data_IF_906422371715
#
_entry.id   IF_906422371715
#
_cell.length_a   1.000
_cell.length_b   1.000
_cell.length_c   1.000
_cell.angle_alpha   90.00
_cell.angle_beta   90.00
_cell.angle_gamma   90.00
#
_symmetry.space_group_name_H-M   'P 1'
#
loop_
_entity.id
_entity.type
_entity.pdbx_description
1 polymer ?
#
# COMPACT_ATOMS: atom_id res chain seq x y z
N UNK A 1 -60.33 18.93 36.91
CA UNK A 1 -60.31 19.76 38.11
C UNK A 1 -59.38 20.64 38.28
N UNK A 2 -59.06 22.11 37.71
CA UNK A 2 -58.54 22.88 38.59
C UNK A 2 -56.52 22.71 37.88
N UNK A 3 -56.06 23.85 37.55
CA UNK A 3 -56.14 25.39 37.48
C UNK A 3 -54.40 26.16 36.92
N UNK A 4 -53.94 25.88 35.99
CA UNK A 4 -53.64 27.29 35.42
C UNK A 4 -52.55 28.36 35.63
N UNK A 5 -51.88 28.52 34.30
CA UNK A 5 -50.86 29.45 34.13
C UNK A 5 -50.81 30.70 34.99
N UNK A 6 -49.94 32.08 33.66
CA UNK A 6 -48.46 31.68 33.26
C UNK A 6 -47.42 32.66 34.12
N UNK A 7 -46.12 32.93 33.62
CA UNK A 7 -45.61 34.13 33.47
C UNK A 7 -43.98 34.35 32.57
N UNK A 8 -43.81 34.87 32.07
CA UNK A 8 -42.22 34.98 30.48
C UNK A 8 -41.36 35.47 31.29
N UNK A 9 -40.44 35.44 30.91
CA UNK A 9 -39.10 36.72 30.59
C UNK A 9 -38.40 35.94 29.63
N UNK A 10 -38.33 36.89 28.60
CA UNK A 10 -37.45 36.80 27.40
C UNK A 10 -36.11 37.60 27.47
N UNK A 11 -35.11 37.25 26.72
CA UNK A 11 -33.62 37.76 25.75
C UNK A 11 -32.92 37.10 25.53
N UNK A 12 -33.42 36.78 23.65
CA UNK A 12 -32.73 38.19 22.75
C UNK A 12 -31.23 37.26 22.25
N UNK A 13 -30.91 36.69 21.43
CA UNK A 13 -29.83 36.89 20.95
C UNK A 13 -30.38 36.72 19.23
N UNK A 14 -30.16 37.64 18.25
CA UNK A 14 -30.04 38.02 17.23
C UNK A 14 -29.03 36.91 16.07
N UNK A 15 -29.69 36.65 14.94
CA UNK A 15 -28.75 36.77 14.03
C UNK A 15 -28.05 37.67 13.50
N UNK A 16 -27.03 37.98 12.54
CA UNK A 16 -26.88 38.49 11.62
C UNK A 16 -25.61 38.17 10.85
N UNK A 17 -26.01 37.79 9.08
CA UNK A 17 -24.79 37.72 8.42
C UNK A 17 -23.34 38.53 8.02
N UNK A 18 -22.41 37.72 7.45
CA UNK A 18 -21.28 38.38 6.99
C UNK A 18 -21.36 39.74 6.05
N UNK A 19 -20.30 40.54 5.33
CA UNK A 19 -19.67 40.26 4.75
C UNK A 19 -18.14 40.86 4.84
N UNK A 20 -16.70 40.43 4.40
CA UNK A 20 -15.71 41.22 3.86
C UNK A 20 -15.55 42.84 3.33
N UNK A 21 -14.37 43.19 3.76
CA UNK A 21 -14.04 44.65 2.83
C UNK A 21 -12.79 44.86 3.24
N UNK A 22 -11.91 44.93 2.73
CA UNK A 22 -10.80 45.83 2.25
C UNK A 22 -10.30 47.19 2.79
N UNK A 23 -9.64 47.37 3.16
CA UNK A 23 -9.22 49.53 3.31
C UNK A 23 -8.24 49.49 2.49
N UNK A 24 -8.27 51.31 1.91
CA UNK A 24 -7.98 51.58 0.59
C UNK A 24 -6.54 52.94 1.52
N UNK A 25 -6.08 52.87 0.62
CA UNK A 25 -5.17 54.07 0.16
C UNK A 25 -5.26 55.58 1.61
N UNK A 26 -4.13 55.95 1.94
CA UNK A 26 -3.73 57.35 2.65
C UNK A 26 -3.06 57.65 1.24
N UNK A 27 -3.65 59.62 1.12
CA UNK A 27 -2.66 60.03 0.32
C UNK A 27 -2.13 61.12 1.04
N UNK A 28 -0.96 61.59 0.95
CA UNK A 28 -0.07 62.96 1.33
C UNK A 28 0.51 63.90 0.11
N UNK A 29 0.94 64.77 0.09
CA UNK A 29 0.44 65.82 -0.84
C UNK A 29 1.26 66.86 -0.68
N UNK A 30 1.69 67.23 -2.12
CA UNK A 30 2.40 68.57 -2.73
C UNK A 30 3.56 68.41 -2.92
N UNK A 31 4.42 70.28 -3.98
CA UNK A 31 4.14 70.79 -4.85
C UNK A 31 5.31 70.20 -5.64
N UNK A 32 4.42 71.07 -6.82
CA UNK A 32 5.02 71.57 -8.79
C UNK A 32 6.04 72.15 -8.80
N UNK A 33 7.09 72.09 -9.69
CA UNK A 33 7.74 73.04 -10.60
C UNK A 33 8.78 72.24 -11.55
N UNK A 34 9.33 72.36 -12.50
CA UNK A 34 8.78 72.40 -14.26
C UNK A 34 9.72 71.88 -15.03
N UNK A 35 9.03 71.62 -15.66
CA UNK A 35 9.97 70.42 -17.12
C UNK A 35 11.12 71.05 -17.11
N UNK A 36 12.37 70.52 -17.88
CA UNK A 36 13.55 70.48 -18.31
C UNK A 36 13.61 69.37 -19.25
N UNK A 37 14.06 69.75 -20.59
CA UNK A 37 14.37 69.13 -21.59
C UNK A 37 15.52 68.28 -21.22
N UNK A 38 15.98 66.72 -22.05
CA UNK A 38 16.57 65.83 -21.48
C UNK A 38 18.13 66.22 -21.82
N UNK A 39 18.84 65.29 -21.67
CA UNK A 39 20.19 64.95 -22.31
C UNK A 39 20.18 63.39 -22.47
N UNK A 40 20.70 63.13 -23.82
CA UNK A 40 21.00 61.48 -24.66
C UNK A 40 21.01 60.66 -23.65
N UNK A 41 20.69 59.09 -23.08
CA UNK A 41 21.35 58.41 -22.62
C UNK A 41 21.95 57.35 -23.84
N UNK A 42 23.11 56.73 -23.48
CA UNK A 42 23.39 55.70 -24.29
C UNK A 42 22.91 54.41 -24.49
N UNK A 43 22.84 53.83 -25.86
CA UNK A 43 22.25 53.06 -26.25
C UNK A 43 22.71 51.52 -24.95
N UNK A 44 21.49 50.44 -24.26
CA UNK A 44 22.21 49.64 -23.37
C UNK A 44 23.04 48.31 -24.50
N UNK A 45 24.05 48.11 -23.74
CA UNK A 45 24.39 46.69 -24.69
C UNK A 45 23.90 45.59 -24.64
N UNK A 46 24.30 45.15 -26.13
CA UNK A 46 23.16 43.48 -26.60
C UNK A 46 23.12 42.75 -25.86
N UNK A 47 22.15 42.56 -25.54
CA UNK A 47 22.00 40.97 -24.38
C UNK A 47 22.04 39.95 -25.16
N UNK A 48 22.96 39.64 -25.16
CA UNK A 48 23.37 37.95 -25.41
C UNK A 48 21.95 36.81 -25.17
N UNK A 49 20.91 36.93 -25.73
CA UNK A 49 20.10 35.37 -25.37
C UNK A 49 21.10 34.61 -25.69
N UNK A 50 21.73 34.05 -25.05
CA UNK A 50 21.80 32.21 -25.40
C UNK A 50 21.33 31.43 -25.62
N UNK A 51 21.06 31.35 -27.09
CA UNK A 51 19.63 30.32 -27.30
C UNK A 51 20.24 29.10 -27.19
N UNK A 52 20.02 28.40 -26.07
CA UNK A 52 20.62 27.60 -25.61
C UNK A 52 19.95 26.22 -27.38
N UNK A 53 21.34 25.78 -27.91
CA UNK A 53 21.09 25.14 -29.30
C UNK A 53 21.10 23.76 -28.30
N UNK A 54 19.79 23.02 -28.18
CA UNK A 54 19.49 22.01 -27.78
C UNK A 54 20.08 21.37 -29.11
N UNK A 55 21.08 20.21 -28.87
CA UNK A 55 21.90 19.36 -29.83
C UNK A 55 20.37 18.33 -30.61
N UNK A 56 20.82 18.34 -31.68
CA UNK A 56 19.19 18.24 -32.56
C UNK A 56 19.65 16.96 -32.61
N UNK A 57 20.79 16.30 -32.27
CA UNK A 57 21.26 14.92 -32.86
C UNK A 57 21.27 14.27 -31.22
N UNK A 58 20.88 14.67 -29.85
CA UNK A 58 21.01 13.88 -28.83
C UNK A 58 20.24 12.87 -28.32
N UNK A 59 20.97 11.79 -28.73
CA UNK A 59 20.47 10.27 -28.61
C UNK A 59 20.12 10.44 -26.67
N UNK A 60 18.76 10.85 -26.13
CA UNK A 60 18.69 10.40 -24.45
C UNK A 60 18.90 9.17 -24.13
N UNK A 61 18.45 7.82 -25.15
CA UNK A 61 18.51 6.64 -25.03
C UNK A 61 20.08 6.28 -24.53
N UNK A 62 21.22 6.55 -25.52
CA UNK A 62 22.29 6.24 -25.55
C UNK A 62 22.85 6.83 -24.29
N UNK A 63 22.54 8.08 -24.24
CA UNK A 63 23.17 8.79 -22.75
C UNK A 63 22.65 8.16 -21.50
N UNK A 64 21.16 7.47 -21.50
CA UNK A 64 20.51 6.75 -20.45
C UNK A 64 21.62 5.59 -20.30
N UNK A 65 21.23 4.43 -21.64
CA UNK A 65 22.81 3.71 -21.37
C UNK A 65 23.93 3.84 -20.71
N UNK A 66 24.91 5.09 -20.87
CA UNK A 66 25.81 5.62 -20.93
C UNK A 66 25.40 6.11 -19.25
N UNK A 67 25.39 6.60 -18.93
CA UNK A 67 24.86 7.02 -17.44
C UNK A 67 24.87 5.79 -16.42
N UNK A 68 23.86 4.54 -16.73
CA UNK A 68 23.56 3.24 -16.76
C UNK A 68 25.09 2.68 -15.99
N UNK A 69 26.33 2.84 -16.80
CA UNK A 69 26.96 2.26 -17.32
C UNK A 69 28.09 3.28 -15.87
N UNK A 70 27.84 4.88 -15.53
CA UNK A 70 28.78 5.21 -14.57
C UNK A 70 29.31 4.59 -13.48
N UNK A 71 30.74 5.33 -13.36
CA UNK A 71 31.26 4.26 -12.23
C UNK A 71 31.10 4.46 -11.24
N UNK A 72 30.24 5.73 -10.61
CA UNK A 72 29.56 6.46 -9.59
C UNK A 72 28.00 5.79 -9.61
N UNK A 73 27.87 4.60 -8.65
CA UNK A 73 26.84 3.85 -8.47
C UNK A 73 25.05 5.30 -7.65
N UNK A 74 25.64 6.21 -7.04
CA UNK A 74 25.28 7.54 -6.78
C UNK A 74 24.30 7.86 -7.68
N UNK A 75 25.31 8.12 -8.85
CA UNK A 75 24.77 8.85 -10.55
C UNK A 75 23.87 8.03 -11.25
N UNK A 76 24.28 6.45 -11.10
CA UNK A 76 23.41 5.83 -11.75
C UNK A 76 22.14 5.69 -11.21
N UNK A 77 22.25 5.79 -9.61
CA UNK A 77 20.82 5.56 -8.95
C UNK A 77 19.83 6.64 -9.44
N UNK A 78 20.49 7.94 -9.12
CA UNK A 78 19.59 9.46 -9.69
C UNK A 78 19.09 9.16 -11.08
N UNK A 79 19.96 8.73 -12.29
CA UNK A 79 19.74 8.70 -13.16
C UNK A 79 18.32 7.65 -13.38
N UNK A 80 18.33 6.45 -12.81
CA UNK A 80 17.11 5.78 -12.80
C UNK A 80 16.00 6.33 -11.89
N UNK A 81 15.97 7.20 -11.16
CA UNK A 81 14.88 7.79 -10.46
C UNK A 81 14.72 8.94 -11.47
N UNK A 82 15.10 9.01 -12.63
CA UNK A 82 15.14 10.41 -13.77
C UNK A 82 14.41 9.76 -15.19
N UNK A 83 14.12 8.71 -14.86
CA UNK A 83 13.85 7.70 -16.45
C UNK A 83 12.56 8.38 -16.89
N UNK A 84 11.71 8.75 -16.48
CA UNK A 84 10.46 9.47 -16.68
C UNK A 84 10.42 11.21 -17.24
N UNK A 85 12.20 11.72 -17.50
CA UNK A 85 12.22 12.43 -18.03
C UNK A 85 12.71 12.21 -19.67
N UNK A 86 13.60 11.16 -19.84
CA UNK A 86 14.23 10.49 -20.71
C UNK A 86 12.90 10.19 -21.89
N UNK A 87 11.58 9.21 -21.37
CA UNK A 87 10.58 8.87 -21.73
C UNK A 87 9.83 10.45 -22.61
N UNK A 88 9.55 11.05 -21.26
CA UNK A 88 9.24 12.28 -21.75
C UNK A 88 9.81 13.05 -22.87
N UNK A 89 11.01 13.28 -23.20
CA UNK A 89 11.89 13.86 -24.37
C UNK A 89 11.60 12.73 -25.62
N UNK A 90 11.73 11.26 -25.06
CA UNK A 90 11.82 11.00 -26.85
C UNK A 90 9.70 10.84 -27.11
N UNK A 91 9.17 10.73 -26.18
CA UNK A 91 7.66 9.87 -26.15
C UNK A 91 7.26 8.59 -26.38
N UNK A 92 6.38 8.28 -26.44
CA UNK A 92 5.52 7.46 -25.49
C UNK A 92 6.06 6.00 -26.58
N UNK A 93 5.72 6.26 -27.83
CA UNK A 93 6.57 5.11 -29.22
C UNK A 93 7.46 4.93 -29.00
N UNK A 94 8.92 5.96 -28.56
CA UNK A 94 10.32 5.12 -28.61
C UNK A 94 9.93 4.99 -26.80
N UNK A 95 9.59 4.93 -26.17
CA UNK A 95 9.22 4.92 -24.64
C UNK A 95 9.13 3.41 -24.26
N UNK A 96 7.67 2.75 -25.11
CA UNK A 96 7.69 1.46 -25.19
C UNK A 96 8.39 0.70 -26.15
N UNK A 97 8.79 1.24 -27.22
CA UNK A 97 9.64 0.52 -28.40
C UNK A 97 11.11 0.26 -28.17
N UNK A 98 11.61 1.29 -27.24
CA UNK A 98 13.55 1.55 -27.42
C UNK A 98 13.47 1.58 -25.48
N UNK A 99 13.09 2.51 -25.05
CA UNK A 99 13.35 2.39 -23.64
C UNK A 99 13.05 1.62 -22.61
N UNK A 100 11.78 0.83 -22.66
CA UNK A 100 11.65 0.07 -21.63
C UNK A 100 12.49 -1.66 -21.92
N UNK A 101 12.80 -1.90 -23.77
CA UNK A 101 13.85 -3.06 -23.46
C UNK A 101 15.33 -2.76 -23.24
N UNK A 102 15.53 -1.45 -23.07
CA UNK A 102 16.89 -1.21 -22.43
C UNK A 102 16.41 -1.52 -20.98
N UNK A 103 15.75 -0.90 -20.66
CA UNK A 103 15.85 -0.61 -19.08
C UNK A 103 15.78 -2.47 -18.90
N UNK A 104 15.22 -3.41 -19.38
CA UNK A 104 14.61 -4.92 -19.65
C UNK A 104 15.84 -5.38 -19.25
N UNK A 105 16.70 -5.19 -20.64
CA UNK A 105 18.59 -5.58 -21.27
C UNK A 105 19.34 -4.86 -19.73
N UNK A 106 18.88 -3.74 -19.15
CA UNK A 106 20.10 -3.15 -18.06
C UNK A 106 19.77 -4.07 -16.70
N UNK A 107 18.41 -4.77 -16.12
CA UNK A 107 17.63 -5.13 -14.83
C UNK A 107 17.95 -7.01 -14.95
N UNK A 108 17.94 -7.32 -16.52
CA UNK A 108 17.82 -8.95 -16.44
C UNK A 108 19.28 -9.82 -15.85
N UNK A 109 19.45 -10.63 -15.32
CA UNK A 109 20.91 -11.63 -15.41
C UNK A 109 21.74 -11.37 -16.73
N UNK A 110 22.80 -10.66 -15.94
CA UNK A 110 23.90 -10.71 -16.91
C UNK A 110 23.90 -8.87 -17.49
N UNK A 111 22.72 -7.93 -17.26
CA UNK A 111 22.30 -7.04 -17.70
C UNK A 111 23.84 -5.77 -16.67
N UNK A 112 23.64 -4.72 -17.22
CA UNK A 112 24.28 -3.97 -16.40
C UNK A 112 24.47 -3.19 -15.13
N UNK A 113 22.90 -3.50 -14.41
CA UNK A 113 22.74 -3.57 -13.23
C UNK A 113 22.11 -4.65 -12.75
N UNK A 114 22.67 -5.67 -13.26
CA UNK A 114 21.43 -6.42 -12.73
C UNK A 114 22.21 -6.90 -10.99
N UNK A 115 23.15 -6.22 -10.70
CA UNK A 115 23.68 -6.79 -9.04
C UNK A 115 23.89 -5.31 -8.55
N UNK A 116 23.05 -4.12 -9.03
CA UNK A 116 23.47 -2.91 -8.44
C UNK A 116 22.11 -2.85 -7.68
N UNK A 117 21.76 -3.17 -6.35
CA UNK A 117 20.45 -2.81 -5.44
C UNK A 117 20.03 -1.55 -5.58
N UNK A 118 20.67 -0.58 -5.61
CA UNK A 118 20.76 1.16 -5.41
C UNK A 118 19.61 1.49 -6.83
N UNK A 119 20.30 0.98 -7.74
CA UNK A 119 19.75 1.32 -9.45
C UNK A 119 18.44 0.23 -9.15
N UNK A 120 18.63 -1.07 -9.01
CA UNK A 120 17.43 -1.78 -8.69
C UNK A 120 16.25 -1.19 -8.40
N UNK A 121 16.36 -0.89 -7.32
CA UNK A 121 15.33 -0.12 -6.61
C UNK A 121 14.85 1.00 -7.14
N UNK A 122 15.88 1.86 -7.56
CA UNK A 122 15.36 3.24 -7.94
C UNK A 122 14.72 2.74 -9.74
N UNK A 123 15.13 1.86 -10.42
CA UNK A 123 14.12 1.00 -11.24
C UNK A 123 12.62 1.07 -11.14
N UNK A 124 12.63 -0.03 -9.81
CA UNK A 124 11.48 -0.58 -9.26
C UNK A 124 10.55 0.81 -9.38
N UNK A 125 10.63 1.81 -8.83
CA UNK A 125 10.05 2.90 -8.38
C UNK A 125 9.82 3.61 -8.93
N UNK A 126 10.65 3.38 -10.26
CA UNK A 126 10.37 4.50 -11.42
C UNK A 126 9.41 3.69 -12.23
N UNK A 127 9.35 2.75 -12.77
CA UNK A 127 8.70 2.51 -13.66
C UNK A 127 7.12 2.35 -13.79
N UNK A 128 6.74 2.21 -12.67
CA UNK A 128 5.40 2.65 -12.54
C UNK A 128 4.50 3.79 -12.58
N UNK A 129 5.09 5.06 -12.52
CA UNK A 129 5.80 6.21 -13.30
C UNK A 129 5.54 6.48 -14.80
N UNK A 130 6.54 5.54 -15.75
CA UNK A 130 6.04 5.33 -16.59
C UNK A 130 4.51 5.22 -17.67
N UNK A 131 3.81 5.00 -16.96
CA UNK A 131 2.16 4.73 -17.13
C UNK A 131 1.79 6.57 -18.14
N UNK A 132 2.34 7.39 -17.32
CA UNK A 132 1.98 8.92 -18.17
C UNK A 132 2.68 8.66 -19.63
N UNK A 133 3.71 7.66 -19.84
CA UNK A 133 4.79 8.19 -20.99
C UNK A 133 4.61 6.64 -22.40
N UNK A 134 3.69 6.19 -21.73
CA UNK A 134 3.25 4.82 -22.48
C UNK A 134 2.26 4.80 -23.76
N UNK A 135 1.29 5.68 -23.75
CA UNK A 135 0.14 6.15 -23.58
C UNK A 135 -1.01 4.79 -24.16
N UNK A 136 -1.00 4.54 -23.13
CA UNK A 136 -2.12 3.13 -22.72
C UNK A 136 -1.33 1.60 -23.20
N UNK A 137 -0.03 1.71 -23.42
CA UNK A 137 1.00 0.40 -23.40
C UNK A 137 1.09 -0.11 -21.70
N UNK A 138 0.34 0.19 -20.98
CA UNK A 138 1.81 -0.27 -19.88
C UNK A 138 1.44 -1.70 -19.26
N UNK A 139 0.78 -2.72 -20.17
CA UNK A 139 1.76 -4.06 -20.54
C UNK A 139 2.90 -4.05 -20.80
N UNK A 140 3.17 -2.96 -21.43
CA UNK A 140 5.08 -3.08 -21.79
C UNK A 140 5.96 -3.28 -20.26
N UNK A 141 5.06 -2.43 -18.91
CA UNK A 141 6.06 -2.52 -17.62
C UNK A 141 5.60 -3.55 -17.10
N UNK A 142 5.11 -4.60 -17.31
CA UNK A 142 5.00 -5.36 -16.94
C UNK A 142 6.41 -6.57 -16.60
N UNK A 143 6.93 -7.01 -17.74
CA UNK A 143 7.91 -7.72 -17.73
C UNK A 143 9.56 -7.25 -16.99
N UNK A 144 9.62 -6.07 -16.97
CA UNK A 144 10.55 -5.48 -16.00
C UNK A 144 10.35 -5.86 -14.65
N UNK A 145 9.12 -5.31 -14.50
CA UNK A 145 8.29 -5.51 -12.83
C UNK A 145 8.76 -6.62 -12.35
N UNK A 146 8.28 -7.92 -13.20
CA UNK A 146 8.38 -9.45 -12.65
C UNK A 146 9.72 -9.65 -12.37
N UNK A 147 10.59 -9.05 -13.71
CA UNK A 147 12.08 -9.25 -13.67
C UNK A 147 12.55 -8.60 -11.78
N UNK A 148 12.04 -7.40 -11.53
CA UNK A 148 12.40 -6.39 -10.36
C UNK A 148 11.99 -7.50 -9.35
N UNK A 149 10.65 -8.05 -9.35
CA UNK A 149 9.98 -8.91 -8.70
C UNK A 149 10.52 -10.40 -7.99
N UNK A 150 11.59 -10.31 -8.26
CA UNK A 150 12.07 -11.67 -8.59
C UNK A 150 14.07 -11.29 -7.83
N UNK A 151 14.06 -10.22 -7.16
CA UNK A 151 15.30 -9.90 -7.01
C UNK A 151 15.49 -10.41 -5.34
N UNK A 152 16.99 -10.38 -5.35
CA UNK A 152 17.38 -11.18 -3.70
C UNK A 152 17.00 -9.86 -2.43
N UNK A 153 16.85 -8.34 -2.56
CA UNK A 153 16.49 -8.09 -1.92
C UNK A 153 15.21 -7.26 -1.88
N UNK A 154 14.79 -7.66 -0.69
CA UNK A 154 13.36 -7.10 -0.27
C UNK A 154 12.22 -6.03 -0.89
N UNK A 155 13.32 -4.97 -0.25
CA UNK A 155 12.54 -3.59 -1.03
C UNK A 155 12.70 -3.28 -2.36
N UNK A 156 13.25 -4.17 -3.35
CA UNK A 156 13.12 -4.10 -4.55
C UNK A 156 12.15 -4.71 -4.68
N UNK A 157 11.64 -5.88 -4.63
CA UNK A 157 10.79 -6.95 -4.73
C UNK A 157 9.48 -5.78 -3.91
N UNK A 158 9.44 -5.50 -3.00
CA UNK A 158 7.86 -4.99 -2.68
C UNK A 158 7.44 -3.75 -3.85
N UNK A 159 8.44 -2.78 -3.48
CA UNK A 159 8.52 -1.73 -4.84
C UNK A 159 7.88 -2.51 -6.27
N UNK A 160 8.95 -3.30 -6.22
CA UNK A 160 8.02 -4.32 -7.96
C UNK A 160 6.59 -4.61 -7.80
N UNK A 161 6.41 -5.49 -6.71
CA UNK A 161 4.73 -5.78 -6.36
C UNK A 161 3.76 -4.55 -6.39
N UNK A 162 4.54 -3.64 -5.06
CA UNK A 162 3.51 -2.43 -5.71
C UNK A 162 3.05 -1.90 -7.12
N UNK A 163 4.29 -1.49 -7.94
CA UNK A 163 3.95 -1.32 -9.48
C UNK A 163 3.57 -2.32 -10.14
N UNK A 164 3.42 -3.20 -10.48
CA UNK A 164 2.42 -4.49 -11.09
C UNK A 164 0.93 -4.48 -10.22
N UNK A 165 0.80 -4.06 -8.97
CA UNK A 165 -0.28 -3.53 -8.86
C UNK A 165 -1.00 -2.40 -9.50
N UNK A 166 -0.21 -1.18 -9.01
CA UNK A 166 -0.83 -0.26 -9.99
C UNK A 166 -1.15 -0.36 -11.35
N UNK A 167 0.06 -0.97 -11.97
CA UNK A 167 -0.20 -1.24 -13.32
C UNK A 167 -1.24 -2.06 -13.74
N UNK A 168 -2.03 -3.10 -13.10
CA UNK A 168 -2.89 -4.17 -13.12
C UNK A 168 -4.47 -2.84 -12.29
N UNK A 169 -4.24 -1.63 -11.78
CA UNK A 169 -5.73 -0.88 -11.64
C UNK A 169 -5.66 -0.40 -12.77
N UNK A 170 -4.85 0.07 -13.71
CA UNK A 170 -5.17 0.96 -15.11
C UNK A 170 -5.58 -0.19 -16.10
N UNK A 171 -6.23 -1.08 -15.75
CA UNK A 171 -6.67 -1.58 -17.14
C UNK A 171 -7.38 -3.33 -16.34
N UNK A 172 -8.49 -3.98 -16.51
CA UNK A 172 -8.42 -5.65 -16.42
C UNK A 172 -8.08 -6.08 -17.20
N UNK A 173 -8.28 -5.60 -18.35
CA UNK A 173 -7.44 -6.44 -19.58
C UNK A 173 -5.55 -6.71 -19.79
N UNK A 174 -5.04 -5.33 -19.12
CA UNK A 174 -4.08 -6.17 -18.73
C UNK A 174 -3.44 -6.98 -17.45
N UNK A 175 -4.53 -6.72 -16.59
CA UNK A 175 -4.83 -7.63 -15.26
C UNK A 175 -4.61 -8.94 -15.62
N UNK A 176 -5.66 -8.99 -16.31
CA UNK A 176 -6.01 -10.40 -16.99
C UNK A 176 -5.35 -11.37 -17.84
N UNK A 177 -4.45 -10.30 -19.00
CA UNK A 177 -3.49 -10.77 -19.81
C UNK A 177 -2.22 -10.89 -19.15
N UNK A 178 -1.47 -10.14 -18.42
CA UNK A 178 -0.63 -10.00 -18.34
C UNK A 178 -0.46 -10.02 -16.80
N UNK A 179 -0.52 -9.68 -16.15
CA UNK A 179 -0.04 -9.40 -14.62
C UNK A 179 -0.67 -10.81 -13.77
N UNK A 180 -1.68 -11.10 -14.40
CA UNK A 180 -2.28 -12.60 -13.87
C UNK A 180 -1.33 -13.87 -14.20
N UNK A 181 -0.86 -14.02 -15.33
CA UNK A 181 0.17 -14.33 -16.19
C UNK A 181 1.33 -14.60 -15.35
N UNK A 182 1.95 -13.37 -14.54
CA UNK A 182 3.18 -13.11 -14.03
C UNK A 182 2.93 -13.74 -12.73
N UNK A 183 1.99 -13.24 -11.75
CA UNK A 183 1.45 -14.26 -10.91
C UNK A 183 2.02 -15.54 -10.69
N UNK A 184 1.18 -16.70 -12.15
CA UNK A 184 1.32 -17.49 -12.07
C UNK A 184 2.92 -17.97 -12.21
N UNK A 185 3.69 -17.06 -12.71
CA UNK A 185 5.15 -17.60 -12.79
C UNK A 185 5.83 -17.45 -11.70
N UNK A 186 5.46 -16.59 -10.82
CA UNK A 186 6.27 -15.83 -9.59
C UNK A 186 5.62 -17.52 -8.59
N UNK A 187 4.39 -17.48 -8.76
CA UNK A 187 4.20 -18.33 -7.72
C UNK A 187 5.17 -19.90 -7.95
N UNK A 188 4.80 -20.70 -9.06
CA UNK A 188 5.63 -21.46 -9.39
C UNK A 188 7.13 -21.51 -10.33
N UNK A 189 7.75 -20.09 -9.23
CA UNK A 189 9.07 -20.05 -9.16
C UNK A 189 10.08 -20.93 -8.50
N UNK A 190 11.48 -21.33 -8.42
CA UNK A 190 12.18 -22.18 -8.21
C UNK A 190 12.61 -21.40 -6.37
N UNK A 191 12.73 -20.33 -6.60
CA UNK A 191 13.54 -19.47 -5.40
C UNK A 191 12.52 -19.20 -4.58
N UNK A 192 12.19 -19.38 -3.04
CA UNK A 192 11.53 -18.77 -1.90
C UNK A 192 11.33 -17.10 -2.21
N UNK A 193 12.09 -16.14 -2.55
CA UNK A 193 11.61 -14.91 -2.92
C UNK A 193 10.93 -14.75 -3.87
N UNK A 194 11.15 -15.24 -4.53
CA UNK A 194 9.66 -15.55 -6.01
C UNK A 194 8.15 -15.65 -5.87
N UNK A 195 8.22 -16.74 -4.76
CA UNK A 195 7.22 -17.02 -4.30
C UNK A 195 6.42 -16.41 -3.14
N UNK A 196 7.04 -15.74 -2.72
CA UNK A 196 7.29 -14.30 -1.77
C UNK A 196 6.61 -13.24 -2.31
N UNK A 197 6.87 -13.06 -3.20
CA UNK A 197 6.59 -11.93 -4.36
C UNK A 197 4.89 -12.66 -4.73
N UNK A 198 4.83 -13.46 -5.18
CA UNK A 198 3.69 -13.72 -5.15
C UNK A 198 2.72 -14.15 -4.23
N UNK A 199 2.97 -14.29 -2.86
CA UNK A 199 2.01 -13.78 -1.75
C UNK A 199 1.49 -12.14 -1.75
N UNK A 200 2.53 -11.57 -1.99
CA UNK A 200 2.29 -9.79 -1.99
C UNK A 200 1.47 -9.62 -3.24
N UNK A 201 1.62 -10.19 -4.19
CA UNK A 201 0.95 -9.84 -5.50
C UNK A 201 -0.54 -10.44 -5.28
N UNK A 202 -0.60 -11.69 -4.64
CA UNK A 202 -1.85 -12.15 -5.40
C UNK A 202 -3.34 -11.13 -4.47
N UNK A 203 -3.36 -10.68 -3.47
CA UNK A 203 -4.71 -9.83 -2.75
C UNK A 203 -4.77 -8.64 -4.04
N UNK A 204 -3.99 -7.80 -4.49
CA UNK A 204 -3.92 -6.41 -5.32
C UNK A 204 -4.39 -6.49 -6.40
N UNK A 205 -4.32 -8.09 -7.06
CA UNK A 205 -4.69 -8.89 -8.33
C UNK A 205 -6.38 -9.01 -8.54
N UNK A 206 -6.75 -9.09 -7.12
CA UNK A 206 -8.02 -10.54 -7.50
C UNK A 206 -9.24 -9.67 -7.98
N UNK A 207 -9.55 -8.33 -7.31
CA UNK A 207 -10.30 -7.89 -7.97
C UNK A 207 -10.42 -7.13 -9.14
N UNK A 208 -9.16 -7.44 -10.15
CA UNK A 208 -8.66 -7.31 -12.02
C UNK A 208 -9.45 -8.44 -12.32
N UNK A 209 -9.34 -9.59 -12.14
CA UNK A 209 -9.35 -10.79 -11.91
C UNK A 209 -10.96 -11.31 -12.90
N UNK A 210 -10.67 -11.89 -13.94
CA UNK A 210 -12.07 -12.74 -13.93
C UNK A 210 -12.14 -14.03 -12.54
N UNK A 211 -13.74 -14.78 -12.62
CA UNK A 211 -14.02 -15.69 -11.64
C UNK A 211 -13.10 -16.87 -11.88
N UNK A 212 -12.65 -17.29 -12.90
CA UNK A 212 -12.17 -18.25 -13.16
C UNK A 212 -10.37 -18.24 -12.85
N UNK A 213 -9.91 -16.89 -12.93
CA UNK A 213 -8.89 -16.39 -12.32
C UNK A 213 -8.70 -16.43 -10.94
N UNK A 214 -10.08 -15.87 -10.20
CA UNK A 214 -9.89 -15.57 -9.13
C UNK A 214 -10.00 -17.11 -8.30
N UNK A 215 -10.61 -18.00 -8.68
CA UNK A 215 -10.45 -19.25 -8.18
C UNK A 215 -8.86 -19.98 -8.56
N UNK A 216 -8.56 -19.80 -9.30
CA UNK A 216 -7.14 -19.76 -9.82
C UNK A 216 -5.94 -18.93 -8.37
N UNK A 217 -6.22 -17.93 -7.84
CA UNK A 217 -5.49 -17.44 -7.62
C UNK A 217 -5.87 -17.81 -6.16
N UNK A 218 -6.73 -18.19 -5.51
CA UNK A 218 -7.47 -18.77 -4.39
C UNK A 218 -6.54 -20.30 -4.17
N UNK A 219 -6.39 -21.32 -5.25
CA UNK A 219 -5.94 -22.10 -5.09
C UNK A 219 -4.28 -22.09 -5.23
N UNK A 220 -3.71 -21.44 -5.83
CA UNK A 220 -2.18 -20.73 -6.18
C UNK A 220 -1.91 -20.43 -4.54
N UNK A 221 -2.59 -19.32 -3.81
CA UNK A 221 -2.08 -19.10 -2.80
C UNK A 221 -2.91 -20.00 -1.47
N UNK A 222 -3.76 -20.35 -1.64
CA UNK A 222 -3.35 -22.00 -1.23
C UNK A 222 -2.53 -22.82 -1.28
N UNK A 223 -1.31 -23.03 -1.98
CA UNK A 223 -0.39 -24.00 -1.84
C UNK A 223 0.55 -22.88 -1.65
N UNK A 224 1.00 -22.26 -1.90
CA UNK A 224 2.03 -21.04 -1.01
C UNK A 224 1.55 -20.55 0.72
N UNK A 225 0.79 -20.55 1.23
CA UNK A 225 0.27 -20.48 2.37
C UNK A 225 0.38 -22.09 3.22
N UNK A 226 0.70 -23.29 2.10
CA UNK A 226 1.08 -24.54 2.61
C UNK A 226 2.70 -24.72 2.24
N UNK A 227 3.30 -24.16 1.99
CA UNK A 227 4.80 -24.30 0.88
C UNK A 227 5.75 -24.73 2.31
N UNK A 228 6.68 -25.85 1.85
CA UNK A 228 7.59 -26.65 2.66
C UNK A 228 8.84 -25.40 2.90
N UNK A 229 8.60 -24.16 2.63
CA UNK A 229 9.52 -23.27 2.67
C UNK A 229 9.00 -22.35 3.72
N UNK A 230 9.65 -22.08 5.00
CA UNK A 230 9.09 -21.20 6.40
C UNK A 230 8.82 -20.27 5.86
N UNK A 231 9.79 -19.50 5.31
CA UNK A 231 9.47 -17.91 4.89
C UNK A 231 8.50 -17.58 3.69
N UNK A 232 7.94 -18.59 3.06
CA UNK A 232 7.21 -18.35 2.21
C UNK A 232 5.67 -18.65 2.87
N UNK A 233 5.81 -19.50 3.54
CA UNK A 233 4.42 -19.48 4.83
C UNK A 233 4.47 -18.52 5.16
N UNK A 234 4.75 -17.98 5.66
CA UNK A 234 5.14 -16.49 6.85
C UNK A 234 4.59 -15.41 6.02
N UNK A 235 5.11 -15.42 4.54
CA UNK A 235 4.72 -13.96 3.93
C UNK A 235 3.09 -14.65 3.52
N UNK A 236 2.80 -15.97 3.35
CA UNK A 236 1.33 -15.90 2.63
C UNK A 236 0.57 -15.89 4.16
N UNK A 237 0.40 -15.99 5.09
CA UNK A 237 0.39 -15.77 6.75
C UNK A 237 0.26 -14.72 6.70
N UNK A 238 1.10 -13.84 6.45
CA UNK A 238 0.84 -11.99 6.49
C UNK A 238 -0.23 -11.68 5.75
N UNK A 239 -0.27 -12.50 4.43
CA UNK A 239 -1.16 -11.56 3.34
C UNK A 239 -2.36 -11.88 3.43
N UNK A 240 -3.00 -12.90 4.27
CA UNK A 240 -4.01 -13.42 3.99
C UNK A 240 -5.35 -12.68 4.49
N UNK A 241 -4.78 -11.36 5.22
CA UNK A 241 -5.84 -10.56 5.70
C UNK A 241 -6.41 -9.47 4.36
N UNK A 242 -5.64 -9.27 3.69
CA UNK A 242 -5.62 -8.76 2.63
C UNK A 242 -6.16 -9.59 0.98
N UNK A 243 -5.93 -10.54 1.16
CA UNK A 243 -6.89 -11.75 0.49
C UNK A 243 -8.15 -12.10 1.15
N UNK A 244 -8.06 -12.05 2.10
CA UNK A 244 -9.63 -12.13 2.99
C UNK A 244 -10.47 -11.16 3.05
N UNK A 245 -10.07 -9.74 2.81
CA UNK A 245 -10.36 -8.45 2.57
C UNK A 245 -11.51 -8.71 1.36
N UNK A 246 -10.94 -8.91 0.29
CA UNK A 246 -11.39 -9.13 -1.57
C UNK A 246 -11.90 -10.42 -2.03
N UNK A 247 -11.54 -11.39 -0.90
CA UNK A 247 -12.21 -12.76 -1.34
C UNK A 247 -13.89 -12.17 -0.92
N UNK A 248 -14.72 -13.45 -1.21
CA UNK A 248 -16.02 -13.54 -1.00
C UNK A 248 -16.25 -14.47 0.52
N UNK A 249 -17.20 -14.12 1.46
CA UNK A 249 -17.16 -15.23 2.78
C UNK A 249 -17.31 -17.08 2.08
N UNK A 250 -18.48 -17.02 0.79
CA UNK A 250 -18.16 -18.58 0.46
C UNK A 250 -16.91 -19.29 0.13
N UNK A 251 -16.32 -18.46 -0.61
CA UNK A 251 -14.81 -18.93 -1.02
C UNK A 251 -13.95 -19.09 0.28
N UNK A 252 -13.87 -17.73 1.21
CA UNK A 252 -13.23 -18.07 2.60
C UNK A 252 -12.86 -19.49 2.94
N UNK A 253 -14.51 -20.09 3.44
CA UNK A 253 -15.15 -21.06 4.20
C UNK A 253 -14.67 -22.01 3.23
N UNK A 254 -15.21 -21.99 1.83
CA UNK A 254 -14.85 -23.62 1.57
C UNK A 254 -13.51 -23.90 0.85
N UNK A 255 -12.62 -22.90 0.75
CA UNK A 255 -11.55 -22.93 0.19
C UNK A 255 -10.52 -22.52 0.97
N UNK A 256 -10.15 -21.33 1.82
CA UNK A 256 -9.39 -21.18 2.79
C UNK A 256 -9.26 -21.34 3.83
N UNK A 257 -10.66 -21.69 4.18
CA UNK A 257 -10.43 -21.84 5.94
C UNK A 257 -9.52 -22.74 6.50
N UNK A 258 -9.30 -24.08 6.15
CA UNK A 258 -9.07 -25.66 6.63
C UNK A 258 -7.33 -25.22 6.61
N UNK A 259 -7.16 -24.14 5.62
CA UNK A 259 -5.46 -23.70 5.49
C UNK A 259 -5.14 -22.56 6.82
N UNK A 260 -6.04 -21.69 6.49
CA UNK A 260 -5.91 -20.80 8.15
C UNK A 260 -5.70 -20.94 9.19
N UNK A 261 -6.91 -22.36 9.55
CA UNK A 261 -6.89 -22.63 10.79
C UNK A 261 -5.60 -23.68 10.92
N UNK A 262 -5.10 -24.67 9.98
CA UNK A 262 -3.69 -25.45 9.89
C UNK A 262 -2.78 -23.77 9.92
N UNK A 263 -2.72 -22.98 9.96
CA UNK A 263 -1.55 -21.87 10.17
C UNK A 263 -1.97 -21.01 11.59
N UNK A 264 -3.14 -20.92 12.09
CA UNK A 264 -3.46 -20.23 13.38
C UNK A 264 -2.98 -21.40 14.78
N UNK A 265 -2.96 -22.28 14.29
CA UNK A 265 -2.28 -23.32 15.20
C UNK A 265 -0.54 -23.99 15.22
N UNK A 266 -0.01 -22.92 14.23
CA UNK A 266 1.50 -23.49 13.60
C UNK A 266 2.49 -23.55 14.86
N UNK A 267 2.62 -25.01 15.20
CA UNK A 267 3.76 -24.91 16.24
C UNK A 267 5.37 -24.43 16.15
N UNK A 268 5.19 -24.13 14.90
CA UNK A 268 7.03 -24.20 14.82
C UNK A 268 7.40 -22.60 14.96
N UNK A 269 6.44 -21.66 13.97
CA UNK A 269 6.76 -19.76 14.12
C UNK A 269 5.67 -19.50 14.63
N UNK A 270 5.77 -18.96 15.75
CA UNK A 270 4.52 -17.61 16.39
C UNK A 270 4.31 -16.65 15.63
N UNK A 271 5.43 -15.83 14.69
CA UNK A 271 5.42 -15.13 13.78
C UNK A 271 3.61 -15.57 13.00
N UNK A 272 3.17 -17.12 12.40
CA UNK A 272 2.59 -17.07 11.45
C UNK A 272 1.03 -17.04 12.53
N UNK A 273 1.33 -17.93 13.72
CA UNK A 273 0.14 -17.56 14.44
C UNK A 273 -0.24 -16.12 14.76
N UNK A 274 0.59 -15.42 15.12
CA UNK A 274 0.48 -13.47 14.97
C UNK A 274 -0.06 -12.82 13.72
N UNK A 275 0.29 -13.30 12.68
CA UNK A 275 -0.28 -12.80 11.57
C UNK A 275 -1.80 -13.51 11.08
N UNK A 276 -2.00 -14.82 12.18
CA UNK A 276 -3.30 -15.34 11.67
C UNK A 276 -4.55 -14.61 12.67
N UNK A 277 -4.06 -13.46 13.69
CA UNK A 277 -4.57 -12.75 14.31
C UNK A 277 -5.44 -11.78 13.58
N UNK A 278 -4.79 -10.97 12.49
CA UNK A 278 -5.57 -10.20 11.59
C UNK A 278 -6.52 -11.00 10.68
N UNK A 279 -5.78 -11.92 10.38
CA UNK A 279 -6.88 -12.30 9.20
C UNK A 279 -8.20 -12.70 9.74
N UNK A 280 -7.95 -13.75 11.28
CA UNK A 280 -8.98 -13.67 11.74
C UNK A 280 -9.86 -12.48 11.99
N UNK A 281 -9.58 -11.54 12.33
CA UNK A 281 -10.10 -10.40 12.74
C UNK A 281 -10.89 -9.51 11.35
N UNK A 282 -10.41 -9.65 10.11
CA UNK A 282 -11.13 -9.66 9.36
C UNK A 282 -12.05 -10.59 8.53
N UNK A 283 -11.84 -11.85 9.59
CA UNK A 283 -13.16 -12.66 9.30
C UNK A 283 -14.34 -12.50 10.06
N UNK A 284 -14.04 -11.99 11.05
CA UNK A 284 -14.39 -11.49 12.38
C UNK A 284 -15.72 -10.36 11.81
N UNK A 285 -14.74 -9.43 11.08
CA UNK A 285 -15.75 -8.17 10.56
C UNK A 285 -16.61 -8.56 9.43
N UNK A 286 -15.92 -9.67 8.51
CA UNK A 286 -17.15 -10.22 7.21
C UNK A 286 -18.01 -10.87 7.55
N UNK A 287 -18.03 -12.05 8.95
CA UNK A 287 -18.94 -13.30 9.11
C UNK A 287 -20.19 -12.27 9.67
N UNK A 288 -21.38 -13.27 9.66
CA UNK A 288 -22.27 -13.04 10.62
C UNK A 288 -21.66 -13.56 11.80
N UNK A 289 -22.60 -13.34 13.31
CA UNK A 289 -22.74 -13.66 14.25
C UNK A 289 -22.35 -15.79 14.39
N UNK A 290 -23.50 -16.08 13.79
CA UNK A 290 -23.47 -17.64 14.06
C UNK A 290 -22.10 -18.05 13.23
N UNK A 291 -21.03 -17.34 12.22
CA UNK A 291 -20.80 -17.83 11.53
C UNK A 291 -19.35 -17.63 12.07
N UNK A 292 -19.36 -16.54 12.55
CA UNK A 292 -18.14 -16.36 13.80
C UNK A 292 -18.09 -17.17 14.86
N UNK A 293 -18.93 -17.93 15.61
CA UNK A 293 -19.05 -19.31 16.44
C UNK A 293 -18.88 -19.59 16.28
N UNK A 294 -19.08 -20.43 14.86
CA UNK A 294 -18.33 -21.33 14.87
C UNK A 294 -17.04 -21.49 14.06
N UNK A 295 -16.60 -20.23 13.39
CA UNK A 295 -15.88 -20.74 12.38
C UNK A 295 -14.44 -19.64 13.60
N UNK A 296 -14.45 -18.43 14.19
CA UNK A 296 -13.59 -17.90 14.37
C UNK A 296 -13.48 -17.68 16.07
N UNK A 297 -14.44 -17.50 16.86
CA UNK A 297 -14.46 -17.81 18.11
C UNK A 297 -13.11 -18.95 18.77
N UNK A 298 -12.90 -19.96 18.45
CA UNK A 298 -12.20 -21.19 18.45
C UNK A 298 -10.77 -20.67 18.63
N UNK A 299 -10.47 -20.07 17.60
CA UNK A 299 -8.88 -19.47 17.28
C UNK A 299 -8.85 -18.32 18.26
N UNK A 300 -9.62 -17.46 18.22
CA UNK A 300 -9.79 -15.72 19.25
C UNK A 300 -9.45 -16.15 20.52
N UNK A 301 -10.32 -17.17 20.98
CA UNK A 301 -10.14 -17.84 22.42
C UNK A 301 -8.69 -18.55 22.53
N UNK A 302 -8.17 -19.42 21.65
CA UNK A 302 -6.89 -19.85 21.92
C UNK A 302 -5.70 -18.86 21.56
N UNK A 303 -6.31 -17.57 21.01
CA UNK A 303 -4.86 -16.61 20.41
C UNK A 303 -4.49 -15.50 22.57
N UNK A 304 -5.78 -15.58 23.34
CA UNK A 304 -5.60 -14.81 24.01
C UNK A 304 -4.29 -15.60 24.91
N UNK A 305 -4.83 -17.30 25.10
CA UNK A 305 -3.79 -18.01 26.07
C UNK A 305 -2.85 -18.50 25.08
N UNK A 306 -1.72 -17.65 24.04
CA UNK A 306 -0.77 -18.40 23.26
C UNK A 306 0.37 -18.60 24.00
N UNK A 307 1.01 -19.21 24.01
CA UNK A 307 2.09 -19.12 24.23
C UNK A 307 3.35 -18.40 23.79
N UNK A 308 3.26 -17.73 22.70
CA UNK A 308 3.64 -16.25 22.27
C UNK A 308 3.49 -15.53 22.72
N UNK A 309 3.88 -14.30 23.36
CA UNK A 309 3.71 -13.28 24.43
C UNK A 309 3.62 -12.09 23.14
N UNK A 310 3.50 -12.27 21.87
CA UNK A 310 3.72 -11.41 20.61
C UNK A 310 2.42 -11.78 20.03
N UNK A 311 1.86 -13.23 20.47
CA UNK A 311 0.43 -13.23 19.50
C UNK A 311 -0.58 -12.83 20.48
N UNK A 312 -0.08 -12.75 22.08
CA UNK A 312 -1.13 -12.41 23.20
C UNK A 312 -1.27 -10.95 23.13
N UNK A 313 -0.38 -10.14 22.75
CA UNK A 313 0.04 -8.63 22.92
C UNK A 313 -0.95 -8.04 21.44
N UNK A 314 -0.95 -8.76 20.66
CA UNK A 314 -1.88 -8.33 19.45
C UNK A 314 -2.89 -8.74 19.53
N UNK A 315 -3.39 -9.56 20.68
CA UNK A 315 -4.92 -9.93 20.70
C UNK A 315 -5.22 -8.78 21.69
N UNK A 316 -4.87 -7.99 22.87
CA UNK A 316 -4.83 -7.00 23.84
C UNK A 316 -4.72 -5.85 22.66
N UNK A 317 -4.02 -5.56 21.81
CA UNK A 317 -3.80 -4.22 21.04
C UNK A 317 -5.09 -4.03 20.29
N UNK A 318 -5.49 -5.08 19.76
CA UNK A 318 -6.94 -5.05 18.69
C UNK A 318 -8.15 -5.77 19.71
N UNK A 319 -8.07 -5.96 21.18
CA UNK A 319 -9.64 -6.38 21.91
C UNK A 319 -10.91 -4.82 21.35
N UNK A 320 -10.39 -3.76 21.31
CA UNK A 320 -12.00 -2.90 21.21
C UNK A 320 -12.42 -3.16 19.36
N UNK A 321 -11.66 -3.52 18.45
CA UNK A 321 -11.85 -3.85 17.46
C UNK A 321 -12.38 -5.21 17.22
N UNK A 322 -11.95 -6.07 18.27
CA UNK A 322 -12.76 -7.41 18.29
C UNK A 322 -14.54 -7.52 18.89
N UNK A 323 -14.05 -6.73 20.08
CA UNK A 323 -15.72 -6.85 20.45
C UNK A 323 -16.48 -5.92 19.75
N UNK A 324 -16.09 -5.17 18.79
CA UNK A 324 -17.05 -4.23 17.93
C UNK A 324 -17.51 -5.80 16.52
N UNK A 325 -16.38 -6.20 16.30
CA UNK A 325 -16.51 -7.02 14.83
C UNK A 325 -17.85 -8.09 15.68
N UNK A 326 -17.57 -8.92 16.72
CA UNK A 326 -18.27 -10.15 17.17
C UNK A 326 -19.69 -9.34 17.85
N UNK A 327 -19.64 -7.78 18.01
CA UNK A 327 -20.85 -7.75 18.91
C UNK A 327 -20.94 -7.96 20.88
N UNK A 328 -21.93 -7.88 21.68
CA UNK A 328 -21.74 -7.99 23.05
C UNK A 328 -22.24 -9.15 22.85
N UNK A 329 -23.12 -9.78 22.27
CA UNK A 329 -23.12 -11.20 22.83
C UNK A 329 -21.83 -12.16 23.30
N UNK A 330 -21.25 -12.79 21.11
CA UNK A 330 -20.22 -13.45 22.02
C UNK A 330 -19.30 -12.46 23.14
N UNK A 331 -19.23 -11.67 22.58
CA UNK A 331 -18.24 -10.51 23.38
C UNK A 331 -17.75 -11.44 24.49
N UNK A 332 -19.19 -10.95 25.71
CA UNK A 332 -19.49 -10.95 26.68
C UNK A 332 -19.28 -12.57 27.31
N UNK A 333 -19.65 -13.90 26.18
CA UNK A 333 -19.88 -14.92 26.76
C UNK A 333 -18.31 -15.69 26.61
N UNK A 334 -17.87 -15.23 25.68
CA UNK A 334 -16.72 -15.83 24.92
C UNK A 334 -15.13 -15.34 24.94
N UNK A 335 -15.08 -14.02 24.90
CA UNK A 335 -13.93 -13.07 24.67
C UNK A 335 -13.39 -12.45 26.16
N UNK A 336 -14.74 -12.05 26.92
CA UNK A 336 -14.40 -11.51 28.18
C UNK A 336 -13.45 -11.71 29.19
N UNK A 337 -13.58 -13.51 29.48
CA UNK A 337 -13.12 -14.14 30.32
C UNK A 337 -11.49 -14.44 29.73
N UNK A 338 -11.19 -14.75 28.62
CA UNK A 338 -10.16 -15.07 28.12
C UNK A 338 -8.78 -13.47 28.00
N UNK A 339 -9.81 -12.37 27.60
CA UNK A 339 -9.41 -10.92 27.93
C UNK A 339 -8.72 -10.53 29.75
N UNK A 340 -9.24 -10.91 30.34
CA UNK A 340 -9.00 -10.59 31.60
C UNK A 340 -7.76 -11.32 31.94
N UNK A 341 -7.44 -12.42 31.83
CA UNK A 341 -6.05 -13.28 31.80
C UNK A 341 -4.82 -12.03 31.13
N UNK A 342 -5.03 -11.45 30.31
CA UNK A 342 -4.04 -10.57 29.78
C UNK A 342 -4.05 -9.35 30.76
N UNK A 343 -4.49 -9.30 31.40
CA UNK A 343 -4.93 -7.63 32.49
C UNK A 343 -3.42 -8.26 33.58
N UNK A 344 -2.95 -9.89 33.80
CA UNK A 344 -2.47 -10.35 34.65
C UNK A 344 -1.20 -11.02 34.03
N UNK A 345 -0.73 -10.97 33.24
CA UNK A 345 -0.16 -11.66 31.81
C UNK A 345 1.48 -11.14 32.34
N UNK A 346 2.16 -12.54 32.45
CA UNK A 346 3.80 -12.00 32.25
C UNK A 346 4.45 -11.30 32.02
N UNK A 347 4.15 -10.87 30.84
CA UNK A 347 4.74 -9.91 30.09
C UNK A 347 4.37 -8.32 30.10
N UNK A 348 5.22 -7.40 30.56
CA UNK A 348 4.81 -6.59 30.87
C UNK A 348 3.87 -5.61 29.63
N UNK A 349 4.79 -5.83 28.23
CA UNK A 349 3.70 -5.22 26.92
C UNK A 349 2.66 -5.46 26.71
N UNK A 350 2.17 -7.04 27.13
CA UNK A 350 0.68 -7.38 27.10
C UNK A 350 -0.24 -6.95 28.38
N UNK A 351 0.00 -6.54 28.94
CA UNK A 351 -0.76 -5.83 30.13
C UNK A 351 -0.84 -4.05 30.08
N UNK A 352 0.02 -3.95 29.36
CA UNK A 352 -0.07 -2.28 29.00
C UNK A 352 -1.23 -2.17 28.34
N UNK A 353 -1.13 -2.93 26.97
CA UNK A 353 -1.92 -3.13 25.75
C UNK A 353 -3.40 -3.25 26.50
N UNK A 354 -3.34 -4.69 27.24
CA UNK A 354 -5.03 -4.98 27.85
C UNK A 354 -5.64 -4.13 28.29
N UNK A 355 -4.82 -2.90 29.35
CA UNK A 355 -5.38 -1.58 30.42
C UNK A 355 -5.67 -0.68 29.20
N UNK A 356 -5.05 -0.67 28.08
CA UNK A 356 -5.01 0.29 27.13
C UNK A 356 -6.75 0.28 26.69
N UNK A 357 -6.65 -1.00 26.21
CA UNK A 357 -7.81 -1.90 25.58
C UNK A 357 -9.21 -1.58 26.11
N UNK A 358 -8.82 -1.80 27.97
CA UNK A 358 -9.98 -1.74 28.76
C UNK A 358 -10.75 0.11 28.54
N UNK A 359 -10.07 0.99 28.47
CA UNK A 359 -10.27 2.41 27.85
C UNK A 359 -11.07 2.44 27.03
N UNK A 360 -11.09 1.92 26.38
CA UNK A 360 -11.61 1.95 24.58
C UNK A 360 -12.89 1.20 24.48
N UNK A 361 -13.25 -0.26 25.40
CA UNK A 361 -14.04 -1.00 25.49
C UNK A 361 -14.81 -0.60 26.26
N UNK A 362 -14.93 0.65 26.92
CA UNK A 362 -16.10 1.04 28.04
C UNK A 362 -17.24 1.21 27.52
N UNK A 363 -16.95 1.98 26.31
CA UNK A 363 -18.83 2.10 25.60
C UNK A 363 -18.64 0.77 25.25
N UNK A 364 -18.18 0.06 24.70
CA UNK A 364 -18.95 -1.27 24.11
C UNK A 364 -19.45 -2.34 25.32
N UNK A 365 -18.79 -2.48 26.21
CA UNK A 365 -19.16 -3.49 27.18
C UNK A 365 -19.99 -2.59 28.39
N UNK A 366 -21.18 -1.76 28.14
CA UNK A 366 -22.11 -1.56 28.62
C UNK A 366 -23.00 -2.32 28.96
N UNK A 367 -22.28 -2.74 30.56
CA UNK A 367 -23.20 -3.14 31.66
C UNK A 367 -24.73 -2.81 31.53
N UNK A 368 -25.40 -4.17 31.30
CA UNK A 368 -27.16 -3.61 31.60
C UNK A 368 -27.22 -4.23 33.16
#
# INVERSE_FOLDING_TARGET
>A
MASSVPSDSKSNIATTDSPSTRPKEATESSPIAPERSSPSAAPPPPTTTTTIQIDTNFDAVEFFKGELQNEDACERAKCARRVHLIAAHIGPQRTVSVLIPVISEAIQKGGVCCDDDEVLYALALSLPNLTKHVDGRNEALVPPLECLARQDETVIRNAAVDGLVKIAETSEAICQQYCFPALVRLAAGEWFTTRVSACCLAPGLYCHCTEQQQAEVRRLFACLANDDTPMVKRAAAQQTRYLFEVVDKSSIISELLGIHRSQATDEVQDAIREACVHSTMVMAEKFTEDDNRQYTVWALTSFFTDRSWRVRLSMGKYFDRLCKALGPDLTTSDLLQPFTGLLNDPEQDVRIAAVEAVQKCVSVLSVR
#
